data_IF_748043531754
#
_entry.id   IF_748043531754
#
_cell.length_a   1.000
_cell.length_b   1.000
_cell.length_c   1.000
_cell.angle_alpha   90.00
_cell.angle_beta   90.00
_cell.angle_gamma   90.00
#
_symmetry.space_group_name_H-M   'P 1'
#
loop_
_entity.id
_entity.type
_entity.pdbx_description
1 polymer ?
#
# COMPACT_ATOMS: atom_id res chain seq x y z
N UNK A 1 15.45 6.79 -14.97
CA UNK A 1 14.19 6.64 -14.35
C UNK A 1 13.94 7.42 -12.86
N UNK A 2 13.49 8.33 -13.19
CA UNK A 2 12.86 8.89 -11.89
C UNK A 2 11.79 8.01 -10.93
N UNK A 3 12.12 7.49 -9.76
CA UNK A 3 11.20 6.89 -8.99
C UNK A 3 10.16 7.92 -7.98
N UNK A 4 9.28 7.53 -8.04
CA UNK A 4 8.19 8.68 -7.84
C UNK A 4 7.45 7.34 -6.40
N UNK A 5 7.36 7.93 -4.90
CA UNK A 5 6.83 7.73 -4.01
C UNK A 5 5.05 7.66 -4.10
N UNK A 6 4.69 6.67 -3.66
CA UNK A 6 3.28 6.61 -3.58
C UNK A 6 2.89 6.21 -1.86
N UNK A 7 2.16 6.51 -1.65
CA UNK A 7 1.79 6.30 -0.56
C UNK A 7 0.13 5.73 -0.31
N UNK A 8 0.09 5.04 0.73
CA UNK A 8 -1.04 3.70 0.81
C UNK A 8 -1.31 3.48 2.33
N UNK A 9 -2.70 2.78 2.17
CA UNK A 9 -3.00 2.82 3.44
C UNK A 9 -3.42 1.29 3.23
N UNK A 10 -2.82 0.30 4.24
CA UNK A 10 -3.55 -1.31 3.45
C UNK A 10 -4.43 -1.22 5.77
N UNK A 11 -5.71 -1.79 5.04
CA UNK A 11 -6.02 -2.38 6.48
C UNK A 11 -5.78 -4.11 6.46
N UNK A 12 -5.29 -4.75 7.37
CA UNK A 12 -4.79 -5.84 7.25
C UNK A 12 -5.39 -6.40 8.51
N UNK A 13 -6.22 -7.54 8.23
CA UNK A 13 -6.89 -8.54 9.70
C UNK A 13 -5.89 -9.24 9.73
N UNK A 14 -5.11 -9.18 11.65
CA UNK A 14 -4.00 -10.37 11.76
C UNK A 14 -4.95 -11.65 11.90
N UNK A 15 -4.33 -12.56 11.98
CA UNK A 15 -4.61 -14.03 12.29
C UNK A 15 -5.59 -14.42 13.54
N UNK A 16 -5.27 -13.05 14.75
CA UNK A 16 -5.67 -13.16 16.15
C UNK A 16 -6.89 -12.12 15.87
N UNK A 17 -7.39 -11.54 14.53
CA UNK A 17 -8.95 -10.90 14.35
C UNK A 17 -8.25 -9.47 14.73
N UNK A 18 -7.52 -9.29 15.22
CA UNK A 18 -6.84 -7.59 15.06
C UNK A 18 -6.74 -7.16 14.09
N UNK A 19 -7.49 -5.95 13.64
CA UNK A 19 -7.37 -4.97 12.67
C UNK A 19 -6.21 -3.88 13.13
N UNK A 20 -4.98 -3.75 12.21
CA UNK A 20 -3.93 -3.31 11.50
C UNK A 20 -3.73 -1.99 10.76
N UNK A 21 -3.82 -1.21 10.76
CA UNK A 21 -3.60 -0.19 9.54
C UNK A 21 -2.04 0.11 9.21
N UNK A 22 -1.52 -0.42 7.46
CA UNK A 22 -0.21 -0.57 7.28
C UNK A 22 0.27 0.34 6.15
N UNK A 23 0.75 1.23 6.49
CA UNK A 23 1.44 2.65 5.31
C UNK A 23 2.68 2.13 4.27
N UNK A 24 2.33 1.26 3.38
CA UNK A 24 3.95 0.87 2.89
C UNK A 24 4.20 2.34 2.08
N UNK A 25 5.20 2.24 1.92
CA UNK A 25 5.87 3.09 1.23
C UNK A 25 6.65 2.61 0.00
N UNK A 26 5.26 2.66 -1.37
CA UNK A 26 5.55 2.39 -2.64
C UNK A 26 6.50 2.74 -3.11
N UNK A 27 7.31 2.52 -4.13
CA UNK A 27 8.48 3.30 -4.92
C UNK A 27 8.00 2.55 -6.65
N UNK A 28 7.91 3.78 -7.43
CA UNK A 28 7.51 3.27 -9.16
C UNK A 28 7.59 4.12 -9.97
N UNK A 29 7.38 4.00 -10.96
CA UNK A 29 7.80 5.17 -12.33
C UNK A 29 6.35 5.98 -12.41
N UNK A 30 6.38 7.16 -12.80
CA UNK A 30 5.49 8.00 -12.89
C UNK A 30 4.62 7.80 -13.36
N UNK A 31 3.03 7.97 -13.20
CA UNK A 31 1.75 7.87 -13.78
C UNK A 31 1.13 6.18 -13.54
N UNK A 32 1.82 5.60 -12.09
CA UNK A 32 1.42 4.01 -12.19
C UNK A 32 0.10 4.45 -11.72
N UNK A 33 -0.83 3.78 -12.42
CA UNK A 33 -2.64 3.46 -12.34
C UNK A 33 -2.51 3.27 -10.44
N UNK A 34 -3.74 3.66 -9.85
CA UNK A 34 -4.05 3.24 -8.47
C UNK A 34 -4.21 1.76 -8.06
N UNK A 35 -4.47 1.04 -9.43
CA UNK A 35 -4.27 -0.43 -9.09
C UNK A 35 -3.60 -1.17 -9.02
N UNK A 36 -1.99 -0.50 -9.73
CA UNK A 36 -0.95 -0.77 -9.59
C UNK A 36 0.00 -0.33 -8.49
N UNK A 37 -0.73 1.11 -7.67
CA UNK A 37 -0.17 1.34 -6.35
C UNK A 37 -1.22 0.36 -5.12
N UNK A 38 -1.84 0.05 -5.73
CA UNK A 38 -2.51 -0.76 -4.23
C UNK A 38 -2.21 -2.63 -4.47
N UNK A 39 -1.71 -3.39 -5.76
CA UNK A 39 -1.09 -4.73 -6.03
C UNK A 39 0.09 -4.51 -5.09
N UNK A 40 1.11 -3.49 -5.55
CA UNK A 40 2.13 -3.13 -4.65
C UNK A 40 2.34 -2.87 -3.07
N UNK A 41 1.39 -2.20 -2.65
CA UNK A 41 0.83 -1.49 -1.11
C UNK A 41 0.44 -3.08 -0.48
N UNK A 42 -0.33 -3.30 -1.39
CA UNK A 42 -1.20 -5.21 -0.41
C UNK A 42 -0.06 -6.17 -0.63
N UNK A 43 1.22 -6.21 -1.33
CA UNK A 43 2.10 -6.89 -1.37
C UNK A 43 3.13 -6.66 -0.20
N UNK A 44 3.56 -5.74 0.02
CA UNK A 44 4.17 -4.59 1.04
C UNK A 44 3.61 -5.38 2.56
N UNK A 45 2.36 -4.60 2.37
CA UNK A 45 1.34 -4.68 3.91
C UNK A 45 1.47 -6.53 4.72
N UNK A 46 1.37 -7.17 3.11
CA UNK A 46 1.14 -8.57 3.95
C UNK A 46 2.58 -9.63 4.12
N UNK A 47 3.73 -8.78 3.74
CA UNK A 47 5.24 -9.18 3.62
C UNK A 47 5.19 -8.59 5.50
N UNK A 48 4.88 -7.18 5.77
CA UNK A 48 4.83 -7.07 7.40
C UNK A 48 4.33 -7.68 7.96
N UNK A 49 2.43 -7.98 7.43
CA UNK A 49 2.01 -8.34 8.80
C UNK A 49 1.71 -9.91 7.97
N UNK A 50 2.82 -10.97 8.27
CA UNK A 50 2.67 -12.13 8.09
C UNK A 50 1.25 -13.36 8.33
N UNK A 51 0.94 -13.90 7.05
CA UNK A 51 -0.15 -14.46 6.86
C UNK A 51 -1.60 -13.51 7.80
N UNK A 52 -1.81 -12.06 7.65
CA UNK A 52 -2.95 -11.72 7.69
C UNK A 52 -3.71 -11.70 6.56
N UNK A 53 -5.02 -11.33 6.53
CA UNK A 53 -5.85 -10.74 5.27
C UNK A 53 -5.92 -8.82 5.06
N UNK A 54 -6.10 -8.82 4.01
CA UNK A 54 -6.11 -7.57 3.32
C UNK A 54 -7.84 -7.50 3.33
N UNK A 55 -8.50 -6.31 4.27
CA UNK A 55 -9.42 -6.17 4.35
C UNK A 55 -10.13 -5.18 3.42
N UNK A 56 -9.38 -3.99 3.35
CA UNK A 56 -9.51 -2.48 2.52
C UNK A 56 -8.39 -1.77 2.15
N UNK A 57 -8.16 -0.79 1.71
CA UNK A 57 -7.01 0.10 1.47
C UNK A 57 -7.13 0.88 0.59
N UNK A 58 -6.32 2.33 1.20
CA UNK A 58 -6.99 3.56 0.52
C UNK A 58 -5.38 3.71 -0.24
N UNK A 59 -5.13 4.10 -1.49
CA UNK A 59 -4.34 4.72 -2.18
C UNK A 59 -4.25 6.36 -2.66
N UNK A 60 -2.64 7.22 -1.95
CA UNK A 60 -2.55 8.61 -2.41
C UNK A 60 -1.31 8.74 -2.98
N UNK A 61 -1.32 9.31 -4.11
CA UNK A 61 -0.40 10.03 -5.01
C UNK A 61 -0.16 11.45 -4.22
N UNK A 62 0.61 11.22 -3.18
CA UNK A 62 1.46 12.31 -2.63
C UNK A 62 2.49 12.95 -3.48
N UNK A 63 2.90 12.73 -4.73
CA UNK A 63 3.75 13.27 -5.64
C UNK A 63 3.06 14.25 -6.41
N UNK A 64 1.43 14.88 -6.21
CA UNK A 64 1.06 15.98 -6.74
C UNK A 64 0.82 16.32 -6.20
N UNK A 65 1.82 17.63 -5.22
CA UNK A 65 1.74 19.02 -4.87
C UNK A 65 1.43 19.43 -6.32
N UNK A 66 0.30 20.26 -6.69
CA UNK A 66 0.51 21.00 -7.67
C UNK A 66 1.65 21.57 -8.72
#
# INVERSE_FOLDING_TARGET
MTTHRYDAEVNVRTKGGDLITVYPDTFGPAGMTPQQIHAAAHKAALAEVRGGTVEGSNVSTTGQKR
#
